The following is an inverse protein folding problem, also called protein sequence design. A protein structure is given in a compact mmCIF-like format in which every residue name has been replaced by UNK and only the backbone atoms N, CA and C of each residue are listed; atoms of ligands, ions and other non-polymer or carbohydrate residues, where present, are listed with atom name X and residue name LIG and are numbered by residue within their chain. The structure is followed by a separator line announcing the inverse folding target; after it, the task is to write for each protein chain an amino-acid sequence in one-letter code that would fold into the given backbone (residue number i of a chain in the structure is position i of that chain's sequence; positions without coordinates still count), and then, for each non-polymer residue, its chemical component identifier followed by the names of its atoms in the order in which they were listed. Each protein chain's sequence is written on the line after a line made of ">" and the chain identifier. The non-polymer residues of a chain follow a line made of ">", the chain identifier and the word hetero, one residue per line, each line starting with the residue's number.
data_IF_739885363632
#
_entry.id   IF_739885363632
#
_cell.length_a   1.000
_cell.length_b   1.000
_cell.length_c   1.000
_cell.angle_alpha   90.00
_cell.angle_beta   90.00
_cell.angle_gamma   90.00
#
_symmetry.space_group_name_H-M   'P 1'
#
loop_
_entity.id
_entity.type
_entity.pdbx_description
1 polymer ?
#
# COMPACT_ATOMS: atom_id res chain seq x y z
N UNK A 1 6.76 -10.59 -18.19
CA UNK A 1 6.35 -9.79 -16.64
C UNK A 1 7.26 -9.99 -15.84
N UNK A 2 7.38 -8.43 -15.38
CA UNK A 2 8.53 -8.35 -14.56
C UNK A 2 8.23 -8.71 -13.01
N UNK A 3 8.96 -9.53 -12.63
CA UNK A 3 8.69 -9.81 -10.68
C UNK A 3 9.23 -8.67 -10.81
N UNK A 4 8.09 -7.94 -9.15
CA UNK A 4 8.53 -7.01 -8.43
C UNK A 4 9.33 -7.34 -7.26
N UNK A 5 10.43 -7.26 -7.15
CA UNK A 5 11.56 -7.28 -5.62
C UNK A 5 11.64 -6.00 -4.76
N UNK A 6 11.20 -5.94 -3.76
CA UNK A 6 11.39 -5.30 -3.05
C UNK A 6 12.69 -4.70 -2.70
N UNK A 7 12.71 -3.42 -2.20
CA UNK A 7 14.22 -2.93 -1.57
C UNK A 7 14.31 -4.06 -0.29
N UNK A 8 15.42 -4.67 0.03
CA UNK A 8 15.78 -5.05 1.31
C UNK A 8 16.34 -4.23 2.57
N UNK A 9 16.23 -2.68 2.20
CA UNK A 9 16.79 -1.82 2.95
C UNK A 9 15.43 -0.91 3.31
N UNK A 10 14.24 -1.40 2.94
CA UNK A 10 12.78 -0.42 2.86
C UNK A 10 12.83 -0.05 4.29
N UNK A 11 12.95 -0.65 5.25
CA UNK A 11 13.14 -0.30 6.83
C UNK A 11 13.89 0.89 7.33
N UNK A 12 15.37 1.04 6.44
CA UNK A 12 16.62 1.21 7.27
C UNK A 12 16.04 3.00 7.63
N UNK A 13 15.34 3.46 6.74
CA UNK A 13 14.76 4.58 6.77
C UNK A 13 14.02 5.36 7.05
N UNK A 14 12.43 4.44 7.18
CA UNK A 14 11.16 4.89 7.20
C UNK A 14 10.88 4.92 8.74
N UNK A 15 10.97 5.93 9.51
CA UNK A 15 10.39 6.27 10.96
C UNK A 15 9.22 5.68 11.24
N UNK A 16 8.77 4.75 12.25
CA UNK A 16 7.60 4.27 12.38
C UNK A 16 7.34 4.33 13.87
N UNK A 17 6.07 5.28 13.51
CA UNK A 17 5.62 6.07 14.94
C UNK A 17 4.51 4.82 15.35
N UNK A 18 4.21 5.04 16.81
CA UNK A 18 3.09 3.79 17.56
C UNK A 18 1.69 4.75 17.52
N UNK A 19 0.62 4.56 16.82
CA UNK A 19 -0.31 4.92 17.07
C UNK A 19 -1.18 4.73 17.94
N UNK A 20 -1.34 5.23 19.21
CA UNK A 20 -2.47 5.60 20.42
C UNK A 20 -1.53 4.09 20.91
N UNK A 21 -2.82 3.41 21.97
CA UNK A 21 -1.75 2.58 23.32
C UNK A 21 -2.00 0.70 22.62
N UNK A 22 -2.52 0.71 21.71
CA UNK A 22 -2.66 -0.47 20.57
C UNK A 22 -1.63 -1.43 20.29
N UNK A 23 -0.12 -0.45 20.09
CA UNK A 23 1.18 -0.94 19.45
C UNK A 23 1.28 -1.24 18.38
N UNK A 24 0.11 -0.78 17.64
CA UNK A 24 0.00 -0.32 16.23
C UNK A 24 1.36 0.76 15.67
N UNK A 25 2.05 0.02 14.64
CA UNK A 25 3.56 1.18 14.50
C UNK A 25 2.81 1.59 12.66
N UNK A 26 3.32 2.54 12.27
CA UNK A 26 2.17 3.30 11.45
C UNK A 26 3.69 3.83 11.03
N UNK A 27 3.56 3.86 9.55
CA UNK A 27 5.25 5.15 8.71
C UNK A 27 4.54 6.61 9.01
N UNK A 28 5.99 7.58 9.55
CA UNK A 28 5.79 8.58 9.44
C UNK A 28 4.74 9.49 8.35
N UNK A 29 5.12 8.82 7.25
CA UNK A 29 4.56 8.87 5.60
C UNK A 29 3.58 7.98 5.32
N UNK A 30 2.33 8.41 5.08
CA UNK A 30 1.24 7.65 4.15
C UNK A 30 0.75 8.21 3.08
N UNK A 31 0.68 7.16 1.82
CA UNK A 31 0.26 7.36 0.71
C UNK A 31 -1.70 7.35 0.74
N UNK A 32 -1.78 8.64 0.20
CA UNK A 32 -3.38 8.36 0.11
C UNK A 32 -3.40 8.08 -1.66
N UNK A 33 -4.53 7.71 -1.89
CA UNK A 33 -4.94 7.06 -3.32
C UNK A 33 -5.80 8.14 -3.99
N UNK A 34 -6.21 9.18 -3.37
CA UNK A 34 -7.30 9.96 -4.01
C UNK A 34 -7.32 10.13 -5.50
N UNK A 35 -6.63 10.74 -6.18
CA UNK A 35 -6.05 11.25 -6.90
C UNK A 35 -5.09 9.93 -7.89
N UNK A 36 -5.01 9.87 -8.98
CA UNK A 36 -4.21 8.81 -9.78
C UNK A 36 -4.54 7.53 -9.95
N UNK A 37 -5.58 7.07 -9.30
CA UNK A 37 -5.86 5.63 -9.40
C UNK A 37 -7.42 5.25 -10.37
N UNK A 38 -7.55 5.87 -10.93
CA UNK A 38 -8.74 5.69 -11.85
C UNK A 38 -8.45 6.07 -13.36
N UNK A 39 -8.94 4.80 -14.30
CA UNK A 39 -9.16 4.90 -15.68
C UNK A 39 -7.87 4.52 -16.21
N UNK A 40 -7.20 4.01 -17.46
CA UNK A 40 -6.60 3.57 -18.25
C UNK A 40 -4.90 3.82 -18.39
N UNK A 41 -4.78 5.07 -18.24
CA UNK A 41 -3.08 5.60 -17.90
C UNK A 41 -2.82 5.43 -16.24
N UNK A 42 -3.56 5.93 -15.61
CA UNK A 42 -3.68 5.60 -14.12
C UNK A 42 -3.28 4.30 -13.37
N UNK A 43 -3.50 2.88 -13.90
CA UNK A 43 -2.85 2.14 -13.51
C UNK A 43 -1.30 2.14 -13.47
N UNK A 44 -0.71 2.15 -14.49
CA UNK A 44 0.82 2.22 -14.66
C UNK A 44 1.81 2.79 -13.68
N UNK A 45 1.19 4.39 -13.74
CA UNK A 45 1.60 5.25 -12.75
C UNK A 45 1.51 4.73 -11.47
N UNK A 46 0.33 4.88 -10.50
CA UNK A 46 -0.28 3.76 -9.81
C UNK A 46 0.93 2.94 -9.53
N UNK A 47 0.82 1.86 -10.00
CA UNK A 47 1.87 0.62 -10.06
C UNK A 47 2.89 1.66 -9.51
N UNK A 48 3.62 2.19 -10.16
CA UNK A 48 5.33 2.89 -10.27
C UNK A 48 4.93 3.60 -8.49
N UNK A 49 3.98 4.40 -8.38
CA UNK A 49 3.57 5.35 -7.13
C UNK A 49 3.67 3.96 -5.71
N UNK A 50 3.27 2.57 -6.18
CA UNK A 50 2.84 1.95 -5.24
C UNK A 50 4.33 1.18 -4.83
N UNK A 51 5.26 0.87 -6.26
CA UNK A 51 6.53 0.34 -5.64
C UNK A 51 7.43 1.06 -4.69
N UNK A 52 7.41 2.70 -5.56
CA UNK A 52 8.29 3.34 -5.09
C UNK A 52 7.96 3.47 -3.25
N UNK A 53 6.95 3.74 -3.19
CA UNK A 53 6.66 4.03 -1.55
C UNK A 53 6.60 3.06 -1.05
N UNK A 54 6.38 1.76 -1.56
CA UNK A 54 6.87 0.64 -0.42
C UNK A 54 8.45 0.30 -0.21
N UNK A 55 9.06 0.41 -1.21
CA UNK A 55 10.66 0.71 -1.68
C UNK A 55 10.88 2.08 -0.32
N UNK A 56 10.31 2.86 -0.09
CA UNK A 56 11.01 4.28 0.99
C UNK A 56 10.18 3.51 1.82
N UNK A 57 9.65 1.80 2.42
CA UNK A 57 9.24 1.54 4.00
C UNK A 57 7.55 2.21 4.26
N UNK A 58 7.15 2.76 3.11
CA UNK A 58 5.63 3.03 3.54
C UNK A 58 5.13 1.89 3.35
N UNK A 59 4.32 1.56 4.66
CA UNK A 59 3.34 0.35 4.69
C UNK A 59 1.88 0.35 5.10
N UNK A 60 1.61 2.12 5.06
CA UNK A 60 0.36 2.40 5.11
C UNK A 60 -0.13 3.18 3.60
N UNK A 61 -1.05 1.95 3.23
CA UNK A 61 -2.00 2.72 1.85
C UNK A 61 -3.74 3.23 2.64
N UNK A 62 -3.67 4.74 1.81
CA UNK A 62 -5.15 5.20 2.57
C UNK A 62 -6.08 5.29 0.99
N UNK A 63 -7.11 4.55 1.18
CA UNK A 63 -8.28 4.18 0.16
C UNK A 63 -9.68 4.32 0.44
N UNK A 64 -10.76 5.11 -0.20
CA UNK A 64 -11.91 5.49 0.45
C UNK A 64 -12.59 5.03 -1.05
N UNK A 65 -13.80 4.58 -0.44
CA UNK A 65 -14.93 3.79 -1.24
C UNK A 65 -15.40 4.76 -2.79
N UNK A 66 -15.30 5.87 -2.30
CA UNK A 66 -15.46 6.70 -3.80
C UNK A 66 -14.52 7.29 -4.64
N UNK A 67 -13.06 6.69 -4.39
CA UNK A 67 -12.02 7.06 -4.92
C UNK A 67 -11.76 6.26 -6.60
N UNK A 68 -11.83 7.55 -7.64
CA UNK A 68 -11.85 6.99 -8.85
C UNK A 68 -13.02 7.87 -9.73
N UNK A 69 -12.96 7.71 -11.17
CA UNK A 69 -14.19 7.67 -11.62
C UNK A 69 -13.97 6.55 -12.84
N UNK A 70 -14.78 5.72 -12.66
CA UNK A 70 -15.96 5.44 -11.61
C UNK A 70 -15.49 5.32 -9.96
N UNK A 71 -16.12 5.39 -9.31
CA UNK A 71 -16.25 5.58 -7.89
C UNK A 71 -16.05 3.62 -7.75
N UNK A 72 -15.14 3.71 -6.72
CA UNK A 72 -14.31 2.43 -6.32
C UNK A 72 -13.52 1.73 -7.58
N UNK A 73 -12.71 2.44 -8.77
CA UNK A 73 -12.32 1.76 -9.39
C UNK A 73 -11.09 1.46 -8.95
N UNK A 74 -10.28 2.41 -7.84
CA UNK A 74 -8.99 2.41 -7.42
C UNK A 74 -8.97 1.33 -6.09
N UNK A 75 -10.04 0.40 -5.63
CA UNK A 75 -9.70 -0.58 -4.88
C UNK A 75 -9.55 -1.25 -5.84
N UNK A 76 -10.70 -1.42 -6.82
CA UNK A 76 -10.21 -2.71 -7.96
C UNK A 76 -8.82 -2.77 -8.30
N UNK A 77 -8.28 -1.40 -9.14
CA UNK A 77 -7.12 -1.23 -9.39
C UNK A 77 -6.17 -1.64 -8.54
N UNK A 78 -5.89 -0.86 -7.36
CA UNK A 78 -5.12 -1.78 -6.34
C UNK A 78 -5.22 -2.92 -5.83
N UNK A 79 -6.50 -3.57 -5.88
CA UNK A 79 -6.42 -4.89 -5.47
C UNK A 79 -5.79 -5.77 -6.34
N UNK A 80 -5.63 -5.33 -7.68
CA UNK A 80 -4.95 -6.33 -8.58
C UNK A 80 -3.66 -6.35 -8.83
N UNK A 81 -3.33 -4.79 -9.24
CA UNK A 81 -1.36 -4.28 -8.45
C UNK A 81 -1.01 -5.31 -7.49
N UNK A 82 -1.72 -4.62 -6.25
CA UNK A 82 -0.87 -5.99 -5.23
C UNK A 82 -1.08 -7.14 -5.24
N UNK A 83 -2.41 -8.24 -6.00
CA UNK A 83 -1.89 -9.35 -6.04
C UNK A 83 -0.60 -9.78 -6.77
N UNK A 84 -0.68 -8.99 -7.78
CA UNK A 84 0.51 -9.29 -9.12
C UNK A 84 1.54 -8.85 -8.58
N UNK A 85 2.15 -7.77 -8.02
CA UNK A 85 3.36 -7.40 -7.83
C UNK A 85 4.37 -7.89 -6.07
N UNK A 86 3.00 -7.45 -5.40
CA UNK A 86 3.25 -7.83 -3.66
C UNK A 86 3.07 -9.48 -3.15
N UNK A 87 2.34 -9.80 -4.47
CA UNK A 87 1.76 -11.12 -3.21
C UNK A 87 3.06 -11.99 -3.20
N UNK A 88 3.91 -12.17 -4.49
CA UNK A 88 5.45 -12.63 -3.19
C UNK A 88 6.15 -12.45 -1.87
N UNK A 89 5.80 -10.75 -2.04
CA UNK A 89 7.02 -9.78 -1.25
C UNK A 89 6.04 -10.15 0.16
N UNK A 90 4.80 -10.46 0.16
CA UNK A 90 3.94 -10.48 1.55
C UNK A 90 4.09 -11.61 1.98
N UNK A 91 4.63 -12.78 1.32
CA UNK A 91 5.22 -14.01 2.27
C UNK A 91 5.54 -13.95 3.44
N UNK A 92 4.86 -14.17 4.58
CA UNK A 92 5.79 -14.03 5.95
C UNK A 92 7.25 -14.86 5.95
N UNK A 93 8.32 -13.61 5.97
CA UNK A 93 9.94 -14.46 6.87
C UNK A 93 9.24 -15.16 7.83
N UNK A 94 8.78 -16.55 7.58
CA UNK A 94 9.22 -17.26 9.33
C UNK A 94 10.03 -17.00 9.95
N UNK A 95 9.27 -16.38 11.16
CA UNK A 95 9.75 -16.01 12.77
C UNK A 95 9.75 -14.44 12.55
N UNK A 96 9.28 -13.09 11.92
CA UNK A 96 8.92 -12.04 12.16
C UNK A 96 7.85 -11.68 12.21
N UNK A 97 6.75 -11.02 13.19
CA UNK A 97 5.76 -10.19 13.22
C UNK A 97 5.95 -8.71 12.62
N UNK A 98 6.29 -8.42 11.39
CA UNK A 98 6.21 -7.09 10.53
C UNK A 98 5.66 -7.57 9.03
N UNK A 99 3.93 -7.71 9.04
CA UNK A 99 3.31 -8.15 8.04
C UNK A 99 2.66 -6.34 7.96
N UNK A 100 2.42 -5.83 6.96
CA UNK A 100 2.03 -4.54 6.53
C UNK A 100 0.10 -4.17 6.94
N UNK A 101 0.10 -3.75 8.00
CA UNK A 101 -1.47 -3.27 8.40
C UNK A 101 -2.22 -2.45 7.50
N UNK A 102 -3.27 -3.78 6.77
CA UNK A 102 -4.07 -2.84 6.00
C UNK A 102 -5.65 -2.62 6.94
N UNK A 103 -5.43 -1.17 6.98
CA UNK A 103 -6.86 -0.69 7.53
C UNK A 103 -7.67 -0.02 6.73
N UNK A 104 -8.79 -1.11 7.16
CA UNK A 104 -9.96 -0.75 5.95
C UNK A 104 -10.83 0.11 6.70
N UNK A 105 -10.92 1.51 6.54
CA UNK A 105 -11.95 2.50 6.86
C UNK A 105 -13.17 2.25 6.05
N UNK A 106 -13.92 1.83 6.48
CA UNK A 106 -15.48 1.31 5.91
C UNK A 106 -16.13 2.87 6.75
N UNK A 107 -16.50 3.62 5.90
CA UNK A 107 -17.10 4.82 6.31
C UNK A 107 -18.71 4.01 6.28
N UNK A 108 -19.70 3.77 7.14
CA UNK A 108 -20.73 3.58 7.07
C UNK A 108 -21.35 4.46 7.09
N UNK A 109 -22.32 4.47 5.99
CA UNK A 109 -23.96 5.11 5.88
C UNK A 109 -24.54 4.22 6.26
#
# INVERSE_FOLDING_TARGET
>A
MSNYAASHERYATMTYNRCGRIGLKLPAISLGLWHNFGGGDAMENGRLMLRRAFDLGITHFDLANNYGPPPGSAEESFGQLWRRDFAASIRPAVGGRRAPCFRRWRLSS
#
